data_IF_449050281561
#
_entry.id   IF_449050281561
#
_cell.length_a   1.000
_cell.length_b   1.000
_cell.length_c   1.000
_cell.angle_alpha   90.00
_cell.angle_beta   90.00
_cell.angle_gamma   90.00
#
_symmetry.space_group_name_H-M   'P 1'
#
loop_
_entity.id
_entity.type
_entity.pdbx_description
1 polymer ?
#
# COMPACT_ATOMS: atom_id res chain seq x y z
N UNK A 1 14.15 -34.96 11.19
CA UNK A 1 14.88 -33.75 10.77
C UNK A 1 16.17 -32.97 11.66
N UNK A 2 16.94 -32.72 11.26
CA UNK A 2 18.22 -32.67 12.12
C UNK A 2 17.67 -30.98 12.41
N UNK A 3 18.31 -30.93 13.70
CA UNK A 3 18.48 -29.82 14.62
C UNK A 3 18.88 -28.56 13.82
N UNK A 4 20.16 -29.06 13.25
CA UNK A 4 21.16 -28.02 12.71
C UNK A 4 20.46 -27.59 11.09
N UNK A 5 19.76 -28.31 10.65
CA UNK A 5 18.95 -28.10 9.34
C UNK A 5 18.28 -26.98 9.40
N UNK A 6 16.99 -26.87 10.59
CA UNK A 6 16.55 -26.32 10.76
C UNK A 6 16.83 -24.69 11.33
N UNK A 7 18.00 -24.76 11.95
CA UNK A 7 18.26 -23.76 12.45
C UNK A 7 19.29 -22.96 11.44
N UNK A 8 19.97 -23.56 10.43
CA UNK A 8 20.55 -22.94 9.38
C UNK A 8 19.04 -22.12 8.64
N UNK A 9 18.06 -22.86 8.29
CA UNK A 9 16.92 -21.96 7.65
C UNK A 9 16.51 -20.89 7.97
N UNK A 10 15.70 -20.88 9.48
CA UNK A 10 16.02 -20.19 10.36
C UNK A 10 16.71 -18.99 10.19
N UNK A 11 17.93 -19.43 10.44
CA UNK A 11 18.90 -17.86 10.30
C UNK A 11 18.66 -17.40 9.24
N UNK A 12 18.69 -17.92 8.00
CA UNK A 12 18.92 -17.96 6.28
C UNK A 12 17.55 -16.83 6.01
N UNK A 13 16.40 -17.48 6.82
CA UNK A 13 15.16 -16.74 6.45
C UNK A 13 15.10 -15.37 7.23
N UNK A 14 15.73 -15.36 8.46
CA UNK A 14 15.63 -14.10 9.63
C UNK A 14 15.17 -12.86 8.90
N UNK A 15 16.07 -12.42 7.91
CA UNK A 15 16.13 -10.81 7.48
C UNK A 15 14.95 -10.62 6.74
N UNK A 16 14.28 -11.98 6.41
CA UNK A 16 12.79 -11.84 5.54
C UNK A 16 11.25 -11.99 6.64
N UNK A 17 11.69 -12.01 7.80
CA UNK A 17 10.99 -12.29 8.79
C UNK A 17 9.37 -11.62 9.03
N UNK A 18 9.62 -9.86 8.42
CA UNK A 18 8.67 -9.24 8.23
C UNK A 18 7.31 -9.53 7.30
N UNK A 19 6.44 -9.72 7.81
CA UNK A 19 5.24 -10.68 6.75
C UNK A 19 4.94 -9.18 6.05
N UNK A 20 5.08 -7.86 6.53
CA UNK A 20 4.27 -6.84 6.31
C UNK A 20 4.77 -6.48 4.54
N UNK A 21 6.61 -6.70 4.45
CA UNK A 21 6.97 -6.90 3.26
C UNK A 21 7.52 -7.73 2.70
N UNK A 22 7.57 -9.19 3.25
CA UNK A 22 8.43 -10.30 2.85
C UNK A 22 7.49 -11.31 2.61
N UNK A 23 8.02 -12.37 1.75
CA UNK A 23 7.56 -13.88 1.98
C UNK A 23 8.70 -14.56 1.72
N UNK A 24 9.28 -15.30 2.78
CA UNK A 24 9.93 -16.58 3.42
C UNK A 24 9.27 -17.77 3.81
N UNK A 25 8.94 -18.34 3.46
CA UNK A 25 7.95 -19.90 3.98
C UNK A 25 8.47 -21.05 3.72
N UNK A 26 9.70 -21.27 3.95
CA UNK A 26 9.98 -22.48 3.23
C UNK A 26 10.49 -23.40 4.42
N UNK A 27 10.42 -24.35 4.15
CA UNK A 27 10.95 -26.27 4.33
C UNK A 27 11.78 -26.87 3.83
N UNK A 28 12.70 -27.81 4.72
CA UNK A 28 13.62 -28.28 3.80
C UNK A 28 12.84 -30.09 3.91
N UNK A 29 12.99 -30.32 2.62
CA UNK A 29 12.25 -31.59 2.63
C UNK A 29 14.05 -32.58 2.04
N UNK A 30 13.92 -33.59 3.00
CA UNK A 30 14.82 -35.17 2.20
C UNK A 30 15.05 -35.35 0.97
N UNK A 31 15.80 -34.96 0.01
CA UNK A 31 15.47 -35.96 -1.26
C UNK A 31 16.79 -36.35 -1.51
N UNK A 32 17.24 -37.77 -2.77
CA UNK A 32 18.02 -38.63 -2.93
C UNK A 32 19.68 -37.70 -2.97
N UNK A 33 20.01 -38.22 -1.51
CA UNK A 33 21.45 -36.98 -2.01
C UNK A 33 21.41 -35.73 -2.10
N UNK A 34 20.32 -35.30 -2.08
CA UNK A 34 20.28 -33.79 -1.43
C UNK A 34 19.25 -33.05 -0.84
N UNK A 35 19.46 -31.73 -0.55
CA UNK A 35 18.51 -31.46 0.49
C UNK A 35 17.49 -29.93 -0.81
N UNK A 36 16.20 -30.36 -0.74
CA UNK A 36 15.21 -29.87 -1.31
C UNK A 36 14.42 -28.86 -0.65
N UNK A 37 14.50 -28.04 -1.19
CA UNK A 37 13.74 -26.11 -0.02
C UNK A 37 12.16 -26.86 -1.07
N UNK A 38 11.09 -26.39 -0.61
CA UNK A 38 9.86 -26.26 -1.01
C UNK A 38 9.18 -25.37 0.15
N UNK A 39 8.44 -24.63 -0.62
CA UNK A 39 7.47 -23.43 -0.31
C UNK A 39 7.40 -22.38 -1.20
N UNK A 40 7.42 -20.98 -0.12
CA UNK A 40 7.14 -19.78 -1.11
C UNK A 40 7.74 -18.63 -0.93
N UNK A 41 8.39 -18.33 -1.42
CA UNK A 41 9.23 -16.49 -1.43
C UNK A 41 8.67 -15.25 -1.79
N UNK A 42 8.99 -14.24 -1.82
CA UNK A 42 8.24 -13.27 -1.99
C UNK A 42 8.82 -12.98 -3.78
N UNK A 43 10.04 -13.41 -3.88
CA UNK A 43 10.65 -12.59 -4.50
C UNK A 43 12.20 -13.23 -5.42
N UNK A 44 12.60 -13.62 -6.78
CA UNK A 44 14.02 -14.43 -6.90
C UNK A 44 15.63 -13.72 -6.09
N UNK A 45 14.75 -12.63 -5.53
CA UNK A 45 16.42 -11.73 -4.80
C UNK A 45 16.44 -12.58 -3.36
N UNK A 46 15.14 -12.79 -2.82
CA UNK A 46 14.86 -13.69 -1.19
C UNK A 46 15.00 -14.69 -1.54
N UNK A 47 14.90 -15.53 -2.91
CA UNK A 47 15.44 -16.69 -2.81
C UNK A 47 16.75 -16.89 -2.74
N UNK A 48 17.65 -16.29 -4.07
CA UNK A 48 18.99 -15.82 -3.82
C UNK A 48 19.50 -15.84 -2.50
N UNK A 49 19.11 -14.89 -2.10
CA UNK A 49 19.88 -14.66 -0.85
C UNK A 49 20.08 -15.59 0.29
N UNK A 50 18.98 -16.13 0.00
CA UNK A 50 18.35 -17.51 1.36
C UNK A 50 19.52 -18.75 0.85
N UNK A 51 19.13 -19.03 -0.31
CA UNK A 51 20.35 -19.88 -0.61
C UNK A 51 21.93 -19.23 -0.42
N UNK A 52 22.43 -18.67 -0.71
CA UNK A 52 23.95 -18.09 -0.61
C UNK A 52 24.26 -18.21 1.31
N UNK A 53 23.10 -17.83 2.11
CA UNK A 53 23.11 -18.08 3.22
C UNK A 53 22.99 -19.53 3.56
N UNK A 54 22.48 -20.63 3.18
CA UNK A 54 22.47 -21.32 3.50
C UNK A 54 23.67 -22.62 2.68
N UNK A 55 23.90 -22.04 1.57
CA UNK A 55 25.37 -22.50 1.71
C UNK A 55 26.22 -21.75 2.05
N UNK A 56 26.83 -21.02 2.85
CA UNK A 56 27.76 -20.26 3.46
C UNK A 56 27.58 -21.27 5.16
N UNK A 57 26.84 -21.38 5.28
CA UNK A 57 26.34 -22.26 6.58
C UNK A 57 26.93 -24.10 6.48
N UNK A 58 26.30 -24.23 5.40
CA UNK A 58 26.60 -25.87 5.18
C UNK A 58 26.89 -25.71 3.78
N UNK A 59 28.10 -25.76 4.23
CA UNK A 59 29.02 -25.53 2.40
C UNK A 59 29.18 -27.28 1.86
N UNK A 60 28.51 -28.09 2.04
CA UNK A 60 29.07 -29.75 1.78
C UNK A 60 27.57 -29.69 1.27
N UNK A 61 26.52 -29.14 1.78
CA UNK A 61 25.41 -29.34 1.57
C UNK A 61 24.60 -28.99 -0.29
N UNK A 62 23.94 -29.97 -0.98
CA UNK A 62 23.16 -30.31 -2.19
C UNK A 62 22.12 -29.45 -2.37
N UNK A 63 21.83 -27.96 -2.46
CA UNK A 63 20.58 -27.64 -2.23
C UNK A 63 19.82 -27.66 -3.71
N UNK A 64 18.63 -27.54 -4.08
CA UNK A 64 17.60 -27.52 -4.92
C UNK A 64 16.73 -27.15 -4.12
N UNK A 65 16.25 -26.02 -4.86
CA UNK A 65 15.34 -25.11 -4.83
C UNK A 65 14.19 -24.84 -6.12
N UNK A 66 14.00 -26.27 -6.90
CA UNK A 66 13.31 -26.36 -7.77
C UNK A 66 11.35 -26.43 -7.20
N UNK A 67 11.34 -26.81 -6.36
CA UNK A 67 10.08 -26.63 -5.82
C UNK A 67 9.79 -25.58 -4.48
N UNK A 68 10.57 -25.11 -5.06
CA UNK A 68 10.01 -22.88 -4.49
C UNK A 68 9.46 -21.98 -5.40
N UNK A 69 7.97 -22.03 -4.88
CA UNK A 69 7.39 -20.61 -5.62
C UNK A 69 7.92 -19.74 -5.19
N UNK A 70 7.73 -18.94 -6.57
CA UNK A 70 8.16 -17.23 -6.24
C UNK A 70 7.15 -16.33 -6.44
N UNK A 71 6.53 -15.52 -5.64
CA UNK A 71 5.36 -14.92 -5.46
C UNK A 71 5.28 -13.77 -6.91
N UNK A 72 6.29 -13.43 -6.93
CA UNK A 72 6.29 -11.72 -8.12
C UNK A 72 7.39 -12.85 -9.06
N UNK A 73 6.65 -13.58 -10.06
CA UNK A 73 7.08 -14.32 -11.07
C UNK A 73 5.94 -13.80 -12.19
N UNK A 74 6.58 -14.95 -13.17
CA UNK A 74 5.26 -14.54 -14.44
C UNK A 74 3.65 -14.62 -13.80
N UNK A 75 3.32 -15.17 -12.79
CA UNK A 75 1.62 -15.49 -12.41
C UNK A 75 1.27 -13.82 -12.18
N UNK A 76 2.45 -12.78 -11.27
CA UNK A 76 1.99 -12.07 -10.87
C UNK A 76 1.53 -10.50 -11.89
N UNK A 77 0.39 -9.71 -11.54
CA UNK A 77 -0.27 -9.20 -12.45
C UNK A 77 -0.47 -7.97 -11.57
N UNK A 78 -0.40 -7.03 -12.42
CA UNK A 78 -0.84 -5.54 -12.21
C UNK A 78 -2.49 -5.29 -12.12
N UNK A 79 -3.00 -5.01 -10.91
CA UNK A 79 -4.31 -4.64 -10.76
C UNK A 79 -4.67 -3.15 -9.93
N UNK A 80 -5.91 -2.54 -9.73
CA UNK A 80 -6.19 -0.98 -9.16
C UNK A 80 -7.61 -1.72 -8.76
N UNK A 81 -7.23 -0.30 -7.25
CA UNK A 81 -8.32 -0.58 -6.64
C UNK A 81 -9.46 0.10 -7.30
N UNK A 82 -10.59 -0.22 -7.52
CA UNK A 82 -11.90 0.16 -8.31
C UNK A 82 -12.94 0.65 -7.11
N UNK A 83 -12.68 0.50 -5.85
CA UNK A 83 -13.92 1.19 -5.11
C UNK A 83 -12.75 1.96 -4.32
N UNK A 84 -13.87 3.25 -3.94
CA UNK A 84 -13.28 4.62 -3.11
C UNK A 84 -12.50 3.97 -2.42
N UNK A 85 -12.92 3.36 -1.43
CA UNK A 85 -11.82 2.89 0.02
C UNK A 85 -11.69 1.47 0.00
N UNK A 86 -11.11 0.65 0.46
CA UNK A 86 -10.81 -1.15 0.53
C UNK A 86 -10.21 -1.34 1.24
N UNK A 87 -10.01 -2.54 2.87
CA UNK A 87 -9.45 -2.83 3.43
C UNK A 87 -8.41 -3.75 2.63
N UNK A 88 -6.93 -3.45 3.67
CA UNK A 88 -5.95 -4.47 3.28
C UNK A 88 -5.99 -5.51 5.02
N UNK A 89 -6.20 -6.63 4.20
CA UNK A 89 -6.07 -7.62 5.59
C UNK A 89 -4.97 -8.66 5.79
N UNK A 90 -4.72 -8.56 6.85
CA UNK A 90 -3.60 -9.72 7.36
C UNK A 90 -4.10 -11.22 7.25
N UNK A 91 -5.16 -11.73 6.97
CA UNK A 91 -5.84 -12.58 6.64
C UNK A 91 -6.75 -12.67 5.27
N UNK A 92 -7.15 -13.97 4.28
CA UNK A 92 -8.42 -13.57 3.74
C UNK A 92 -9.65 -13.81 4.34
N UNK A 93 -9.80 -12.84 5.10
CA UNK A 93 -11.16 -12.85 6.18
C UNK A 93 -11.67 -11.29 6.16
N UNK A 94 -12.73 -11.41 6.23
CA UNK A 94 -13.48 -9.86 6.52
C UNK A 94 -13.15 -9.49 7.87
N UNK A 95 -13.26 -11.21 8.96
CA UNK A 95 -12.36 -11.19 10.47
C UNK A 95 -11.26 -10.67 11.23
N UNK A 96 -10.59 -10.78 9.79
CA UNK A 96 -8.82 -10.15 9.61
C UNK A 96 -8.24 -9.25 10.06
N UNK A 97 -7.74 -9.18 10.48
CA UNK A 97 -6.47 -7.63 10.88
C UNK A 97 -6.97 -6.83 9.60
N UNK A 98 -7.39 -5.38 9.81
CA UNK A 98 -6.85 -4.61 8.43
C UNK A 98 -5.74 -4.03 9.02
N UNK A 99 -4.71 -3.99 8.09
CA UNK A 99 -3.49 -3.49 7.92
C UNK A 99 -3.34 -1.89 7.45
N UNK A 100 -4.02 -1.87 6.81
CA UNK A 100 -4.24 -0.29 5.82
C UNK A 100 -5.64 -0.62 5.03
N UNK A 101 -5.92 0.73 4.32
CA UNK A 101 -6.98 0.83 3.67
C UNK A 101 -6.84 1.84 2.48
N UNK A 102 -5.98 0.83 1.11
CA UNK A 102 -6.24 1.60 0.08
C UNK A 102 -7.37 2.04 -0.86
N UNK A 103 -7.31 3.36 -1.33
CA UNK A 103 -7.71 4.20 -2.05
C UNK A 103 -7.97 3.93 -3.23
N UNK A 104 -9.05 4.47 -4.08
CA UNK A 104 -9.50 4.44 -5.47
C UNK A 104 -8.14 4.88 -6.45
N UNK A 105 -7.60 3.70 -7.64
CA UNK A 105 -6.40 4.02 -8.49
C UNK A 105 -5.49 3.89 -7.51
N UNK A 106 -5.29 3.20 -6.52
CA UNK A 106 -3.76 2.89 -6.37
C UNK A 106 -3.56 1.93 -6.44
N UNK A 107 -2.36 1.60 -7.58
CA UNK A 107 -2.03 0.13 -8.18
C UNK A 107 -1.57 -0.74 -7.11
N UNK A 108 -1.79 -2.17 -7.17
CA UNK A 108 -2.13 -3.41 -6.94
C UNK A 108 -1.13 -4.22 -7.46
N UNK A 109 0.41 -5.67 -7.46
CA UNK A 109 0.71 -6.27 -7.63
C UNK A 109 -0.15 -7.71 -6.98
N UNK A 110 -1.04 -8.29 -8.05
CA UNK A 110 -1.45 -9.67 -7.36
C UNK A 110 -0.41 -10.32 -7.47
N UNK A 111 -0.08 -10.75 -6.50
CA UNK A 111 0.30 -12.20 -5.96
C UNK A 111 -0.03 -13.62 -6.32
N UNK A 112 -0.84 -14.21 -5.69
CA UNK A 112 -1.77 -14.90 -5.73
C UNK A 112 -3.46 -14.83 -4.79
N UNK A 113 -4.25 -16.27 -5.37
CA UNK A 113 -5.57 -15.93 -5.41
C UNK A 113 -6.03 -17.17 -4.14
N UNK A 114 -6.81 -17.04 -3.08
CA UNK A 114 -7.75 -17.55 -2.34
C UNK A 114 -9.31 -17.20 -2.70
N UNK A 115 -10.06 -18.03 -3.34
CA UNK A 115 -11.18 -17.80 -3.38
C UNK A 115 -11.63 -16.57 -4.05
N UNK A 116 -12.49 -15.62 -3.11
CA UNK A 116 -12.90 -14.13 -3.35
C UNK A 116 -11.64 -13.41 -3.07
N UNK A 117 -10.31 -13.83 -2.11
CA UNK A 117 -9.49 -13.02 -1.80
C UNK A 117 -8.20 -13.46 -2.64
N UNK A 118 -7.10 -11.89 -3.13
CA UNK A 118 -6.17 -11.75 -3.79
C UNK A 118 -5.04 -11.48 -2.09
N UNK A 119 -3.80 -12.32 -2.08
CA UNK A 119 -2.55 -11.68 -1.75
C UNK A 119 -1.84 -10.78 -2.95
N UNK A 120 -1.64 -9.34 -2.55
CA UNK A 120 -1.44 -8.28 -3.02
C UNK A 120 -0.49 -7.48 -2.12
N UNK A 121 0.00 -7.26 -3.17
CA UNK A 121 1.33 -6.31 -2.77
C UNK A 121 1.11 -4.44 -2.89
N UNK A 122 1.04 -3.77 -2.41
CA UNK A 122 1.04 -2.27 -2.51
C UNK A 122 2.22 -1.70 -3.29
N UNK A 123 2.04 -0.48 -3.81
CA UNK A 123 3.38 0.69 -4.43
C UNK A 123 4.34 0.88 -3.74
N UNK A 124 3.65 0.74 -1.98
CA UNK A 124 5.14 1.37 -1.01
C UNK A 124 5.88 0.12 -0.61
N UNK A 125 5.23 -1.54 -1.17
CA UNK A 125 5.77 -2.57 -1.01
C UNK A 125 4.41 -3.30 0.30
N UNK A 126 3.90 -2.83 1.05
CA UNK A 126 3.20 -3.08 1.75
C UNK A 126 2.21 -4.60 1.52
N UNK A 127 2.11 -5.77 2.36
CA UNK A 127 1.46 -6.99 1.72
C UNK A 127 0.41 -7.17 2.31
N UNK A 128 -0.78 -7.79 1.63
CA UNK A 128 -1.67 -8.45 2.60
C UNK A 128 -2.92 -8.90 1.48
N UNK A 129 -4.40 -9.52 2.12
CA UNK A 129 -5.12 -9.73 1.48
C UNK A 129 -6.26 -8.74 0.99
N UNK A 130 -6.58 -8.64 -0.17
CA UNK A 130 -7.83 -7.86 -0.58
C UNK A 130 -8.77 -8.73 -1.40
N UNK A 131 -10.20 -8.30 -0.96
CA UNK A 131 -11.11 -8.75 -1.92
C UNK A 131 -11.20 -8.21 -3.07
N UNK A 132 -10.85 -9.79 -3.92
CA UNK A 132 -10.97 -9.30 -5.97
C UNK A 132 -11.45 -8.70 -6.32
N UNK A 133 -13.29 -8.63 -5.96
CA UNK A 133 -14.25 -7.67 -6.91
C UNK A 133 -13.84 -6.53 -7.03
N UNK A 134 -12.82 -5.59 -5.77
CA UNK A 134 -12.61 -4.14 -5.43
C UNK A 134 -11.19 -3.88 -6.33
N UNK A 135 -10.72 -4.80 -7.28
CA UNK A 135 -9.96 -4.77 -8.22
C UNK A 135 -10.29 -4.77 -9.19
N UNK A 136 -9.68 -3.91 -10.68
CA UNK A 136 -9.84 -4.17 -11.86
C UNK A 136 -8.42 -4.01 -12.70
N UNK A 137 -8.56 -4.84 -13.65
CA UNK A 137 -6.87 -4.93 -14.41
C UNK A 137 -7.29 -3.86 -15.32
N UNK A 138 -7.88 -2.45 -15.40
CA UNK A 138 -7.72 -1.28 -16.20
C UNK A 138 -7.19 -0.48 -15.34
N UNK A 139 -6.14 0.09 -15.91
CA UNK A 139 -5.62 1.22 -14.77
C UNK A 139 -6.37 2.50 -14.26
N UNK A 140 -6.43 2.93 -13.26
CA UNK A 140 -6.87 4.48 -13.39
C UNK A 140 -5.89 5.31 -14.56
N UNK A 141 -7.52 6.57 -14.68
CA UNK A 141 -7.28 7.38 -15.33
C UNK A 141 -5.48 8.23 -15.11
N UNK A 142 -5.44 8.49 -16.03
CA UNK A 142 -3.84 9.43 -15.38
C UNK A 142 -4.00 10.27 -14.95
N UNK A 143 -3.44 10.72 -13.37
CA UNK A 143 -3.84 11.32 -12.65
C UNK A 143 -3.41 13.02 -12.97
N UNK A 144 -3.45 13.98 -12.65
CA UNK A 144 -3.25 15.23 -12.77
C UNK A 144 -3.19 16.31 -11.20
N UNK A 145 -4.24 15.74 -10.26
CA UNK A 145 -4.66 16.06 -8.98
C UNK A 145 -5.21 15.19 -7.88
N UNK A 146 -4.91 15.66 -7.15
CA UNK A 146 -5.49 14.26 -5.67
C UNK A 146 -6.44 15.39 -5.09
N UNK A 147 -7.30 14.52 -4.53
CA UNK A 147 -8.30 15.14 -3.34
C UNK A 147 -7.74 15.75 -2.36
N UNK A 148 -7.89 17.05 -2.07
CA UNK A 148 -7.21 17.59 -1.10
C UNK A 148 -8.21 17.99 0.28
N UNK A 149 -9.50 17.95 0.25
CA UNK A 149 -9.88 18.09 1.12
C UNK A 149 -10.56 16.37 1.77
N UNK A 150 -10.75 16.10 2.92
CA UNK A 150 -11.14 15.03 4.03
C UNK A 150 -12.02 13.88 2.85
N UNK A 151 -13.09 14.76 2.20
CA UNK A 151 -13.80 13.90 1.02
C UNK A 151 -14.53 15.06 0.34
N UNK A 152 -14.68 14.78 -1.07
CA UNK A 152 -15.34 14.56 -1.75
C UNK A 152 -16.87 14.19 -2.66
N UNK A 153 -17.66 14.99 -2.91
CA UNK A 153 -18.57 14.40 -3.50
C UNK A 153 -18.86 14.50 -5.16
N UNK A 154 -18.63 13.36 -5.90
CA UNK A 154 -18.64 13.61 -6.76
C UNK A 154 -20.07 13.57 -7.67
N UNK A 155 -20.56 14.47 -8.48
CA UNK A 155 -22.20 15.02 -8.54
C UNK A 155 -22.02 14.47 -10.79
N UNK A 156 -23.60 14.08 -10.51
CA UNK A 156 -23.71 13.59 -12.08
C UNK A 156 -23.71 14.80 -13.26
N UNK A 157 -23.97 15.76 -12.33
CA UNK A 157 -23.79 17.12 -12.96
C UNK A 157 -23.37 18.60 -12.54
N UNK A 158 -23.07 19.16 -12.79
CA UNK A 158 -21.97 20.75 -11.98
C UNK A 158 -23.37 21.52 -11.24
N UNK A 159 -23.95 20.68 -10.47
CA UNK A 159 -24.68 21.37 -9.61
C UNK A 159 -24.96 20.45 -8.21
N UNK A 160 -24.85 21.39 -6.87
CA UNK A 160 -24.77 20.55 -5.73
C UNK A 160 -26.61 19.43 -5.34
N UNK A 161 -27.27 19.65 -6.20
CA UNK A 161 -28.32 18.76 -6.66
C UNK A 161 -28.49 18.21 -7.55
N UNK A 162 -27.25 17.71 -8.08
CA UNK A 162 -27.41 16.50 -9.05
C UNK A 162 -27.42 15.33 -7.64
N UNK A 163 -27.34 14.10 -8.91
CA UNK A 163 -27.13 13.02 -7.61
C UNK A 163 -26.12 12.51 -7.68
N UNK A 164 -25.32 12.03 -6.56
CA UNK A 164 -24.18 11.73 -6.05
C UNK A 164 -23.58 10.60 -6.87
N UNK A 165 -22.40 10.64 -7.64
CA UNK A 165 -21.92 9.38 -8.06
C UNK A 165 -20.95 8.52 -7.26
N UNK A 166 -20.18 9.41 -6.84
CA UNK A 166 -19.30 8.50 -6.15
C UNK A 166 -18.89 9.52 -4.99
N UNK A 167 -18.18 9.12 -4.06
CA UNK A 167 -17.46 9.84 -2.72
C UNK A 167 -16.13 9.47 -3.25
N UNK A 168 -15.28 10.13 -2.73
CA UNK A 168 -13.59 10.28 -3.03
C UNK A 168 -12.80 10.58 -1.86
N UNK A 169 -11.72 10.15 -1.04
CA UNK A 169 -11.09 10.63 0.13
C UNK A 169 -9.89 11.23 -0.51
N UNK A 170 -9.15 12.18 0.56
CA UNK A 170 -8.06 12.92 1.12
C UNK A 170 -6.88 11.78 0.28
N UNK A 171 -6.13 12.22 -0.68
CA UNK A 171 -4.98 11.92 -1.18
C UNK A 171 -5.41 10.71 -2.70
N UNK A 172 -6.75 10.44 -2.62
CA UNK A 172 -6.97 10.22 -3.68
C UNK A 172 -6.54 10.84 -5.12
N UNK A 173 -6.18 10.51 -6.03
CA UNK A 173 -5.33 10.13 -7.62
C UNK A 173 -7.23 10.48 -8.28
N UNK A 174 -6.72 11.83 -9.05
CA UNK A 174 -7.78 11.70 -10.18
C UNK A 174 -6.90 12.52 -11.15
N UNK A 175 -7.90 12.54 -12.33
CA UNK A 175 -7.71 12.85 -13.32
C UNK A 175 -8.71 14.28 -13.60
N UNK A 176 -8.42 15.45 -13.67
CA UNK A 176 -9.09 16.82 -13.88
C UNK A 176 -9.52 17.43 -15.55
N UNK A 177 -10.47 17.76 -15.81
CA UNK A 177 -10.61 18.31 -16.93
C UNK A 177 -11.52 19.61 -16.78
N UNK A 178 -11.52 20.64 -17.41
CA UNK A 178 -12.49 21.74 -17.73
C UNK A 178 -13.53 21.46 -17.47
N UNK A 179 -15.04 21.62 -16.78
CA UNK A 179 -15.85 21.35 -17.19
C UNK A 179 -17.34 22.95 -16.98
N UNK A 180 -18.15 22.89 -16.83
CA UNK A 180 -19.34 23.77 -16.74
C UNK A 180 -19.17 25.05 -15.76
N UNK A 181 -19.67 26.42 -15.80
CA UNK A 181 -20.03 26.64 -14.39
C UNK A 181 -19.12 26.79 -12.87
N UNK A 182 -17.55 26.69 -13.62
CA UNK A 182 -16.90 26.86 -12.30
C UNK A 182 -16.91 25.62 -12.04
N UNK A 183 -17.39 24.24 -12.27
CA UNK A 183 -16.94 22.91 -11.84
C UNK A 183 -15.89 22.09 -12.71
N UNK A 184 -15.65 21.52 -12.11
CA UNK A 184 -14.51 20.58 -13.20
C UNK A 184 -15.10 19.68 -13.12
N UNK A 185 -14.71 18.50 -14.74
CA UNK A 185 -14.86 17.03 -14.56
C UNK A 185 -13.70 16.23 -14.28
N UNK A 186 -14.36 15.35 -13.52
CA UNK A 186 -13.12 14.43 -12.32
C UNK A 186 -13.46 12.92 -13.19
N UNK A 187 -12.24 11.90 -12.99
CA UNK A 187 -12.63 11.07 -13.35
C UNK A 187 -11.34 10.18 -12.49
N UNK A 188 -11.83 9.17 -12.02
CA UNK A 188 -11.30 8.28 -10.81
C UNK A 188 -11.36 6.69 -11.21
N UNK A 189 -10.76 6.12 -10.37
CA UNK A 189 -11.03 4.26 -10.61
C UNK A 189 -12.25 3.75 -9.85
N UNK A 190 -12.86 4.82 -9.32
CA UNK A 190 -14.45 4.74 -8.36
C UNK A 190 -15.59 5.18 -9.48
N UNK A 191 -15.33 5.93 -10.45
CA UNK A 191 -16.32 6.36 -11.44
C UNK A 191 -15.75 8.19 -11.26
N UNK A 192 -16.74 8.38 -12.51
CA UNK A 192 -16.66 10.22 -12.83
C UNK A 192 -17.39 10.99 -13.08
N UNK A 193 -17.57 12.02 -12.99
CA UNK A 193 -18.37 13.48 -12.87
C UNK A 193 -17.81 14.53 -12.31
N UNK A 194 -18.75 15.67 -11.77
CA UNK A 194 -18.31 17.09 -11.52
C UNK A 194 -17.90 17.07 -10.16
N UNK A 195 -16.84 17.93 -9.96
CA UNK A 195 -16.52 18.46 -8.69
C UNK A 195 -16.19 19.96 -8.32
N UNK A 196 -16.31 20.19 -7.22
CA UNK A 196 -15.76 21.89 -6.84
C UNK A 196 -14.18 21.64 -6.72
N UNK A 197 -13.78 22.53 -7.90
CA UNK A 197 -12.21 22.67 -8.52
C UNK A 197 -11.60 23.42 -6.52
N UNK A 198 -12.05 23.40 -5.90
CA UNK A 198 -11.24 24.11 -4.73
C UNK A 198 -10.89 22.80 -3.59
N UNK A 199 -12.02 21.58 -3.87
CA UNK A 199 -11.27 20.43 -3.23
C UNK A 199 -10.52 19.41 -3.33
N UNK A 200 -9.35 20.38 -4.82
CA UNK A 200 -8.25 19.16 -5.47
C UNK A 200 -7.53 20.04 -5.47
N UNK A 201 -6.26 19.73 -5.79
CA UNK A 201 -4.69 19.34 -5.27
C UNK A 201 -4.09 19.46 -6.80
N UNK A 202 -3.38 19.95 -7.45
CA UNK A 202 -2.18 19.49 -8.23
C UNK A 202 -1.22 18.54 -8.10
N UNK A 203 -1.15 17.67 -8.69
CA UNK A 203 0.18 16.37 -8.26
C UNK A 203 1.38 17.10 -8.54
N UNK A 204 1.84 18.53 -9.78
CA UNK A 204 2.92 18.35 -10.48
C UNK A 204 3.42 19.87 -9.13
N UNK A 205 2.81 19.98 -8.49
CA UNK A 205 3.64 20.25 -6.74
C UNK A 205 4.80 20.07 -6.58
N UNK A 206 5.85 19.75 -7.00
CA UNK A 206 6.93 18.68 -6.80
C UNK A 206 7.99 19.53 -5.67
N UNK A 207 7.42 20.82 -5.60
CA UNK A 207 8.66 22.00 -4.83
C UNK A 207 8.83 21.31 -3.85
N UNK A 208 10.08 21.87 -3.23
CA UNK A 208 10.67 22.08 -1.68
C UNK A 208 9.31 21.98 -0.57
N UNK A 209 9.43 21.42 0.70
CA UNK A 209 8.58 21.31 1.51
C UNK A 209 8.81 23.05 1.72
N UNK A 210 8.40 24.07 1.65
CA UNK A 210 8.38 25.18 2.00
C UNK A 210 7.30 25.87 3.23
N UNK A 211 6.83 26.85 3.29
CA UNK A 211 6.53 27.45 4.68
C UNK A 211 4.88 27.61 4.23
N UNK A 212 4.65 27.79 3.18
CA UNK A 212 3.51 27.29 2.68
C UNK A 212 2.75 26.40 2.47
N UNK A 213 3.39 24.75 2.02
CA UNK A 213 3.16 23.76 2.27
C UNK A 213 2.94 23.40 3.63
N UNK A 214 3.97 23.27 4.50
CA UNK A 214 3.51 23.31 5.68
C UNK A 214 2.81 23.97 6.55
N UNK A 215 1.80 25.16 6.26
CA UNK A 215 0.75 25.65 6.62
C UNK A 215 -0.34 25.10 6.23
N UNK A 216 -0.22 24.51 4.97
CA UNK A 216 -1.70 23.66 4.39
C UNK A 216 -1.74 22.30 4.84
N UNK A 217 -0.37 21.69 5.20
CA UNK A 217 0.12 20.51 6.29
C UNK A 217 -0.97 20.48 7.53
N UNK A 218 -0.55 21.90 8.50
CA UNK A 218 -0.79 21.77 9.40
C UNK A 218 -2.62 22.10 9.01
N UNK A 219 -3.30 23.17 8.27
CA UNK A 219 -4.63 23.36 7.78
C UNK A 219 -5.48 21.74 7.45
N UNK A 220 -4.71 21.13 7.19
CA UNK A 220 -5.41 19.44 6.29
C UNK A 220 -5.49 18.79 7.82
N UNK A 221 -4.35 18.87 8.83
CA UNK A 221 -4.30 18.35 10.39
C UNK A 221 -5.56 18.76 10.82
N UNK A 222 -5.93 19.72 10.95
CA UNK A 222 -7.32 20.48 11.47
C UNK A 222 -8.28 20.09 10.96
N UNK A 223 -8.15 19.60 10.01
CA UNK A 223 -9.84 18.80 9.41
C UNK A 223 -10.43 17.44 9.78
N UNK A 224 -9.13 16.87 10.43
CA UNK A 224 -9.06 15.50 10.76
C UNK A 224 -9.50 15.47 12.33
N UNK A 225 -9.90 16.31 13.04
CA UNK A 225 -10.19 16.37 14.25
C UNK A 225 -11.68 16.39 14.45
N UNK A 226 -11.51 14.78 15.57
CA UNK A 226 -12.67 14.31 15.99
C UNK A 226 -13.33 13.06 14.76
N UNK A 227 -12.27 12.68 14.18
CA UNK A 227 -12.37 11.27 12.92
C UNK A 227 -11.83 10.09 14.47
N UNK A 228 -12.75 9.47 14.77
CA UNK A 228 -12.53 8.52 15.50
C UNK A 228 -11.05 7.50 15.01
N UNK A 229 -11.08 6.53 16.22
CA UNK A 229 -9.44 5.77 15.50
C UNK A 229 -10.20 4.72 15.07
N UNK A 230 -8.95 4.28 13.92
CA UNK A 230 -9.36 3.40 13.40
C UNK A 230 -8.71 2.58 12.99
N UNK A 231 -7.95 1.09 13.52
CA UNK A 231 -6.42 0.48 13.32
C UNK A 231 -6.52 0.13 11.98
N UNK A 232 -5.37 0.27 11.07
CA UNK A 232 -5.38 0.19 9.57
C UNK A 232 -6.15 1.63 9.00
N UNK A 233 -7.00 2.01 9.62
CA UNK A 233 -7.46 3.53 8.80
C UNK A 233 -6.58 4.81 8.45
N UNK A 234 -7.11 4.99 6.98
CA UNK A 234 -6.51 6.09 6.73
C UNK A 234 -7.99 7.43 5.91
N UNK A 235 -8.68 7.25 6.70
CA UNK A 235 -9.72 8.56 5.87
C UNK A 235 -10.36 8.96 7.23
N UNK A 236 -11.31 9.91 6.80
CA UNK A 236 -12.46 10.07 7.49
C UNK A 236 -13.52 9.17 8.53
N UNK A 237 -13.52 8.11 7.93
CA UNK A 237 -14.41 7.19 8.23
C UNK A 237 -13.68 6.43 9.84
N UNK A 238 -12.34 6.59 9.92
CA UNK A 238 -11.68 6.33 10.63
C UNK A 238 -10.07 6.44 10.11
N UNK A 239 -9.56 6.48 11.54
CA UNK A 239 -7.62 6.76 10.88
C UNK A 239 -6.50 6.36 12.23
N UNK A 240 -5.90 5.79 12.50
CA UNK A 240 -4.82 5.33 13.21
C UNK A 240 -3.57 6.40 12.92
N UNK A 241 -2.60 6.27 14.09
CA UNK A 241 -1.47 7.31 13.73
C UNK A 241 -1.01 7.72 12.55
N UNK A 242 -0.18 6.19 12.46
CA UNK A 242 0.85 6.23 10.94
C UNK A 242 -0.47 6.64 9.97
N UNK A 243 -1.12 5.84 9.92
CA UNK A 243 -1.92 6.44 8.43
C UNK A 243 -2.57 7.92 8.43
N UNK A 244 -2.45 8.30 9.59
CA UNK A 244 -2.90 9.81 9.62
C UNK A 244 -1.60 10.80 9.38
N UNK A 245 -0.27 10.14 9.80
CA UNK A 245 0.94 11.12 9.28
C UNK A 245 1.31 10.99 8.05
N UNK A 246 0.71 9.56 7.59
CA UNK A 246 1.08 9.23 5.94
C UNK A 246 0.44 9.82 5.21
N UNK A 247 -1.02 10.17 5.52
CA UNK A 247 -1.81 10.86 4.84
C UNK A 247 -1.73 12.76 4.46
N UNK A 248 -1.82 13.02 5.63
CA UNK A 248 -0.66 14.33 5.80
C UNK A 248 0.46 15.00 4.80
N UNK A 249 1.46 13.77 4.43
CA UNK A 249 2.19 13.80 4.15
C UNK A 249 2.24 13.86 2.69
N UNK A 250 1.71 12.54 2.18
CA UNK A 250 1.10 12.70 0.56
C UNK A 250 0.24 13.99 0.20
N UNK A 251 -0.68 14.55 1.26
CA UNK A 251 -1.27 15.43 0.48
C UNK A 251 -0.64 16.91 0.37
N UNK A 252 1.23 16.80 1.35
CA UNK A 252 1.70 17.55 1.13
C UNK A 252 3.42 17.04 -0.45
N UNK A 253 2.85 16.31 -0.66
CA UNK A 253 3.86 15.81 -2.01
C UNK A 253 4.87 14.59 -1.40
N UNK A 254 4.65 14.53 -0.03
CA UNK A 254 5.76 13.42 0.52
C UNK A 254 5.36 12.26 0.69
N UNK A 255 5.81 11.23 0.22
CA UNK A 255 5.11 9.60 0.53
C UNK A 255 5.99 9.28 1.87
N UNK A 256 5.56 8.72 2.56
CA UNK A 256 6.35 7.91 3.82
C UNK A 256 5.78 6.76 3.89
N UNK A 257 6.50 5.74 4.57
CA UNK A 257 5.57 4.06 5.04
C UNK A 257 4.32 4.43 5.82
N UNK A 258 4.14 3.76 5.75
CA UNK A 258 2.81 3.27 6.26
C UNK A 258 2.43 2.99 8.01
N UNK A 259 3.52 2.11 7.84
CA UNK A 259 3.62 1.77 9.74
C UNK A 259 4.85 3.05 10.28
N UNK A 260 4.41 3.76 11.81
CA UNK A 260 5.18 4.00 12.71
C UNK A 260 6.51 3.60 13.03
N UNK A 261 6.26 2.31 12.99
CA UNK A 261 8.04 1.48 13.28
C UNK A 261 9.07 2.11 12.20
N UNK A 262 8.24 2.26 10.71
CA UNK A 262 8.92 1.95 9.95
C UNK A 262 9.20 3.64 9.52
N UNK A 263 8.38 4.15 9.89
CA UNK A 263 8.49 6.00 9.82
C UNK A 263 9.36 6.44 10.39
N UNK A 264 9.55 5.96 12.42
CA UNK A 264 10.43 6.36 12.86
C UNK A 264 11.82 5.67 12.19
N UNK A 265 12.12 4.83 11.57
CA UNK A 265 13.35 4.46 10.89
C UNK A 265 13.91 5.34 9.93
N UNK A 266 12.97 5.48 8.89
CA UNK A 266 12.96 6.07 7.73
C UNK A 266 13.14 7.80 7.65
N UNK A 267 13.09 8.17 9.55
CA UNK A 267 13.27 9.42 9.89
C UNK A 267 14.78 9.74 10.17
N UNK A 268 14.59 11.00 11.07
CA UNK A 268 16.08 11.28 11.21
C UNK A 268 15.81 12.04 12.30
N UNK A 269 16.51 11.70 13.47
CA UNK A 269 16.33 11.82 14.68
C UNK A 269 16.60 13.60 15.32
N UNK A 270 16.00 14.31 16.36
CA UNK A 270 15.79 15.76 16.21
C UNK A 270 15.89 15.67 17.59
N UNK A 271 16.59 17.02 18.22
CA UNK A 271 16.52 16.94 19.74
C UNK A 271 15.87 18.42 20.09
N UNK A 272 15.57 18.93 20.62
CA UNK A 272 14.87 19.82 21.66
C UNK A 272 15.95 21.00 21.50
N UNK A 273 15.34 22.22 21.32
CA UNK A 273 14.27 22.40 20.92
C UNK A 273 13.87 22.25 19.52
N UNK A 274 12.54 22.05 19.03
CA UNK A 274 11.70 21.41 18.07
C UNK A 274 11.57 22.81 16.94
N UNK A 275 12.29 22.82 16.14
CA UNK A 275 11.69 23.90 14.72
C UNK A 275 11.19 23.18 13.52
N UNK A 276 10.19 23.75 13.37
CA UNK A 276 9.36 23.56 12.55
C UNK A 276 10.29 23.07 11.14
N UNK A 277 9.86 21.85 10.44
CA UNK A 277 10.70 20.89 9.64
C UNK A 277 10.34 21.35 8.65
#
# INVERSE_FOLDING_TARGET
MDEQLLTALAEACAPFGDGRFHVCELTIVPGDGRLCLSGRVLDEATLTAVMIRLQQRLPDARWDSGDVRVLRGAAARPMTVATNLTGLQRQPSWLGEQQSQPRAGAAVEVLEEDGRWVFARLDDGYLGWMYRDYLRAEPAPAPTHQVGAPFILVYAAPNYLAPVVTRLFAGTPVAVEPGENGWVHVSSAAGQGYADPMELRPLDDKRPLDARRRQLAHHDALQFIGVPYLWGGTSVHGIDCSGYAQLLHRLAGVDIPRDADVQFAAGRPVEPPFAPG
#
